data_IF_419098814070
#
_entry.id   IF_419098814070
#
_cell.length_a   1.000
_cell.length_b   1.000
_cell.length_c   1.000
_cell.angle_alpha   90.00
_cell.angle_beta   90.00
_cell.angle_gamma   90.00
#
_symmetry.space_group_name_H-M   'P 1'
#
loop_
_entity.id
_entity.type
_entity.pdbx_description
1 polymer ?
#
# COMPACT_ATOMS: atom_id res chain seq x y z
N UNK A 1 23.64 4.12 -0.54
CA UNK A 1 23.27 5.15 -1.74
C UNK A 1 23.99 6.74 -1.25
N UNK A 2 24.36 7.28 -2.07
CA UNK A 2 25.00 8.61 -1.47
C UNK A 2 24.02 9.64 -2.17
N UNK A 3 22.38 9.51 -1.90
CA UNK A 3 21.77 10.23 -2.54
C UNK A 3 21.72 11.90 -1.65
N UNK A 4 21.51 12.82 -2.26
CA UNK A 4 20.80 13.89 -0.94
C UNK A 4 19.87 13.92 -0.72
N UNK A 5 19.36 13.50 0.76
CA UNK A 5 18.21 13.35 0.95
C UNK A 5 17.32 14.81 0.77
N UNK A 6 16.16 14.85 0.72
CA UNK A 6 15.26 16.10 0.82
C UNK A 6 14.82 16.04 2.72
N UNK A 7 15.01 17.24 3.43
CA UNK A 7 14.59 17.35 4.39
C UNK A 7 12.94 18.25 4.22
N UNK A 8 12.43 17.37 4.87
CA UNK A 8 10.94 17.34 4.71
C UNK A 8 10.43 18.50 6.07
N UNK A 9 11.33 18.30 7.15
CA UNK A 9 10.76 18.84 8.71
C UNK A 9 11.79 18.31 9.25
N UNK A 10 12.56 19.49 10.13
CA UNK A 10 13.34 19.57 11.11
C UNK A 10 12.81 20.55 12.25
N UNK A 11 13.03 19.84 13.18
CA UNK A 11 12.76 20.63 14.75
C UNK A 11 13.46 19.52 15.99
N UNK A 12 14.39 21.02 16.13
CA UNK A 12 15.05 20.62 17.66
C UNK A 12 16.58 20.09 17.14
N UNK A 13 17.66 19.93 18.00
CA UNK A 13 18.84 19.43 17.55
C UNK A 13 19.53 17.66 18.07
N UNK A 14 18.89 17.07 17.49
CA UNK A 14 18.61 15.14 18.08
C UNK A 14 20.03 14.75 17.96
N UNK A 15 20.61 15.31 16.46
CA UNK A 15 22.04 14.78 16.10
C UNK A 15 23.40 15.28 17.08
N UNK A 16 23.20 16.33 17.44
CA UNK A 16 24.26 16.95 18.75
C UNK A 16 24.18 16.53 19.76
N UNK A 17 23.07 15.49 20.24
CA UNK A 17 22.53 14.89 21.37
C UNK A 17 23.45 13.57 21.16
N UNK A 18 23.35 13.02 20.31
CA UNK A 18 23.32 11.78 19.46
C UNK A 18 25.16 11.91 19.72
N UNK A 19 25.83 12.78 19.80
CA UNK A 19 27.21 12.60 19.91
C UNK A 19 27.82 12.25 21.36
N UNK A 20 27.09 12.16 22.12
CA UNK A 20 27.46 12.09 23.36
C UNK A 20 27.64 10.21 23.45
N UNK A 21 28.36 9.70 25.03
CA UNK A 21 28.94 8.39 24.77
C UNK A 21 27.62 7.22 25.61
N UNK A 22 26.42 7.91 26.06
CA UNK A 22 25.40 7.28 26.57
C UNK A 22 24.01 6.88 25.00
N UNK A 23 24.56 6.77 24.05
CA UNK A 23 23.81 6.37 22.53
C UNK A 23 23.54 4.95 22.88
N UNK A 24 22.18 4.85 23.48
CA UNK A 24 21.61 3.50 22.70
C UNK A 24 21.68 3.07 21.23
N UNK A 25 21.91 2.00 20.91
CA UNK A 25 21.92 1.62 19.74
C UNK A 25 21.69 0.66 18.97
N UNK A 26 20.06 0.16 18.44
CA UNK A 26 20.12 -0.68 17.24
C UNK A 26 19.36 -1.15 16.48
N UNK A 27 19.89 -2.50 15.46
CA UNK A 27 19.58 -3.08 14.44
C UNK A 27 18.08 -3.57 14.42
N UNK A 28 17.57 -3.46 13.47
CA UNK A 28 16.24 -4.45 13.23
C UNK A 28 15.97 -4.81 12.11
N UNK A 29 16.10 -5.80 11.63
CA UNK A 29 15.95 -6.40 10.02
C UNK A 29 13.98 -7.05 10.26
N UNK A 30 13.40 -6.38 9.00
CA UNK A 30 11.67 -7.36 8.82
C UNK A 30 12.05 -7.75 7.38
N UNK A 31 11.72 -9.16 7.15
CA UNK A 31 11.84 -9.89 6.11
C UNK A 31 10.94 -9.54 5.30
N UNK A 32 10.93 -10.08 3.96
CA UNK A 32 9.88 -10.09 3.07
C UNK A 32 8.54 -10.66 3.44
N UNK A 33 7.36 -10.25 3.46
CA UNK A 33 6.13 -11.00 4.50
C UNK A 33 4.60 -10.66 3.43
N UNK A 34 4.12 -11.57 3.46
CA UNK A 34 2.62 -11.53 2.31
C UNK A 34 1.60 -10.87 3.80
N UNK A 35 0.69 -10.58 3.10
CA UNK A 35 0.02 -9.44 3.99
C UNK A 35 -0.85 -10.61 5.13
N UNK A 36 -1.67 -11.51 4.78
CA UNK A 36 -1.90 -12.89 5.13
C UNK A 36 -3.61 -12.62 5.59
N UNK A 37 -4.32 -11.38 5.41
CA UNK A 37 -5.89 -10.86 6.07
C UNK A 37 -6.46 -12.33 5.95
N UNK A 38 -7.22 -12.06 6.65
CA UNK A 38 -8.19 -13.42 7.10
C UNK A 38 -8.90 -13.66 5.92
N UNK A 39 -9.76 -12.32 5.62
CA UNK A 39 -11.07 -12.78 3.99
C UNK A 39 -9.73 -12.95 2.70
N UNK A 40 -9.57 -14.16 2.59
CA UNK A 40 -8.73 -13.81 0.85
C UNK A 40 -9.60 -12.45 -0.08
N UNK A 41 -8.72 -12.38 -1.56
CA UNK A 41 -9.13 -11.30 -1.57
C UNK A 41 -10.54 -11.97 -3.03
N UNK A 42 -11.63 -11.07 -2.71
CA UNK A 42 -12.80 -11.37 -3.58
C UNK A 42 -13.48 -9.79 -3.92
N UNK A 43 -13.73 -10.26 -5.35
CA UNK A 43 -14.86 -9.01 -5.47
C UNK A 43 -16.49 -9.71 -6.59
N UNK A 44 -17.10 -9.18 -6.60
CA UNK A 44 -18.40 -9.76 -7.79
C UNK A 44 -18.72 -8.23 -8.88
N UNK A 45 -19.07 -8.57 -9.68
CA UNK A 45 -19.36 -7.89 -10.34
C UNK A 45 -20.78 -7.85 -11.74
N UNK A 46 -21.82 -7.21 -12.02
CA UNK A 46 -22.54 -7.00 -12.76
C UNK A 46 -22.06 -6.35 -14.22
N UNK A 47 -21.41 -6.60 -15.09
CA UNK A 47 -21.56 -5.74 -16.53
C UNK A 47 -22.63 -6.06 -17.32
N UNK A 48 -23.39 -4.56 -17.83
CA UNK A 48 -24.05 -4.29 -18.77
C UNK A 48 -24.14 -3.58 -19.84
N UNK A 49 -24.47 -3.47 -20.68
CA UNK A 49 -24.56 -1.99 -21.35
C UNK A 49 -24.58 -0.49 -20.95
N UNK A 50 -25.32 -0.49 -19.82
CA UNK A 50 -26.01 0.62 -19.49
C UNK A 50 -25.24 1.14 -17.94
N UNK A 51 -24.06 -0.43 -17.80
CA UNK A 51 -23.23 0.44 -16.39
C UNK A 51 -23.01 -0.53 -16.34
N UNK A 52 -22.44 -0.52 -14.95
CA UNK A 52 -21.42 -1.51 -14.20
C UNK A 52 -21.59 -1.44 -12.78
N UNK A 53 -22.13 -3.03 -12.05
CA UNK A 53 -21.90 -2.37 -10.51
C UNK A 53 -20.86 -2.91 -9.88
N UNK A 54 -20.03 -2.89 -8.94
CA UNK A 54 -19.00 -3.67 -8.22
C UNK A 54 -19.02 -4.00 -6.96
N UNK A 55 -19.21 -5.26 -6.73
CA UNK A 55 -19.06 -5.02 -4.51
C UNK A 55 -17.63 -6.03 -4.60
N UNK A 56 -17.11 -4.80 -4.01
CA UNK A 56 -15.22 -5.21 -3.51
C UNK A 56 -15.15 -4.96 -2.35
N UNK A 57 -14.11 -6.06 -1.22
CA UNK A 57 -13.41 -5.90 -0.31
C UNK A 57 -12.44 -4.92 -0.61
N UNK A 58 -12.45 -3.78 -0.66
CA UNK A 58 -11.42 -2.81 -1.24
C UNK A 58 -11.32 -1.71 0.04
N UNK A 59 -9.90 -1.03 -0.33
CA UNK A 59 -9.63 -0.24 1.04
C UNK A 59 -9.77 1.41 0.00
N UNK A 60 -10.01 1.35 -1.11
CA UNK A 60 -10.25 2.11 -1.77
C UNK A 60 -11.20 2.03 -3.55
N UNK A 61 -12.26 2.46 -3.04
CA UNK A 61 -13.58 2.23 -3.65
C UNK A 61 -13.03 3.29 -5.37
N UNK A 62 -12.43 4.00 -4.92
CA UNK A 62 -12.40 5.22 -6.29
C UNK A 62 -11.33 4.70 -7.18
N UNK A 63 -10.25 3.97 -6.63
CA UNK A 63 -9.32 3.40 -7.56
C UNK A 63 -9.64 2.17 -7.97
N UNK A 64 -11.02 1.16 -7.66
CA UNK A 64 -11.47 0.10 -8.20
C UNK A 64 -12.26 0.70 -9.27
N UNK A 65 -13.00 1.80 -8.80
CA UNK A 65 -13.84 1.88 -10.03
C UNK A 65 -12.89 2.90 -11.62
N UNK A 66 -11.84 3.23 -11.19
CA UNK A 66 -10.54 3.65 -12.42
C UNK A 66 -10.40 2.49 -13.06
N UNK A 67 -10.27 1.65 -12.45
CA UNK A 67 -9.47 0.39 -13.03
C UNK A 67 -10.32 -0.47 -13.34
N UNK A 68 -11.56 -0.78 -12.90
CA UNK A 68 -12.63 -1.37 -13.63
C UNK A 68 -13.29 -0.59 -14.65
N UNK A 69 -13.34 0.50 -14.95
CA UNK A 69 -13.82 0.99 -15.78
C UNK A 69 -13.30 1.00 -17.14
N UNK A 70 -11.63 1.41 -16.89
CA UNK A 70 -10.79 0.86 -17.78
C UNK A 70 -10.67 0.18 -18.59
N UNK A 71 -10.56 -1.43 -17.51
CA UNK A 71 -9.94 -2.33 -18.10
C UNK A 71 -11.54 -3.06 -18.95
N UNK A 72 -12.55 -2.75 -18.83
CA UNK A 72 -14.01 -2.83 -19.47
C UNK A 72 -14.51 -1.80 -20.49
N UNK A 73 -13.77 -0.64 -20.59
CA UNK A 73 -13.93 0.14 -21.71
C UNK A 73 -14.94 1.01 -21.32
N UNK A 74 -15.30 1.71 -20.24
CA UNK A 74 -16.56 2.26 -20.09
C UNK A 74 -16.65 3.24 -19.39
N UNK A 75 -17.27 4.47 -19.49
CA UNK A 75 -17.21 5.58 -18.63
C UNK A 75 -17.40 5.10 -17.14
N UNK A 76 -16.20 6.00 -16.85
CA UNK A 76 -15.96 5.93 -15.24
C UNK A 76 -17.43 6.48 -14.24
N UNK A 77 -18.50 7.23 -14.83
CA UNK A 77 -19.26 7.73 -14.41
C UNK A 77 -20.58 6.23 -14.26
N UNK A 78 -20.39 5.34 -15.18
CA UNK A 78 -20.64 4.60 -15.33
C UNK A 78 -20.76 3.61 -14.48
N UNK A 79 -19.81 2.98 -13.60
CA UNK A 79 -19.12 2.31 -13.05
C UNK A 79 -19.50 2.57 -11.21
N UNK A 80 -20.65 1.61 -10.85
CA UNK A 80 -20.83 1.88 -9.49
C UNK A 80 -19.78 1.33 -8.64
N UNK A 81 -19.41 1.06 -7.78
CA UNK A 81 -18.49 0.36 -6.31
C UNK A 81 -18.86 0.43 -5.52
N UNK A 82 -19.46 -0.89 -4.39
CA UNK A 82 -19.98 -0.82 -3.77
C UNK A 82 -18.46 -1.51 -2.67
N UNK A 83 -18.21 -1.10 -1.59
CA UNK A 83 -17.73 -1.14 -1.21
C UNK A 83 -17.96 -2.56 0.04
N UNK A 84 -17.54 -3.56 0.33
CA UNK A 84 -18.44 -4.52 1.37
C UNK A 84 -17.07 -4.32 2.50
N UNK A 85 -17.93 -5.26 3.36
CA UNK A 85 -16.81 -5.27 4.33
C UNK A 85 -15.38 -5.74 4.66
N UNK A 86 -14.60 -5.07 5.24
CA UNK A 86 -13.48 -6.33 4.96
C UNK A 86 -13.00 -6.83 5.93
N UNK A 87 -12.19 -8.59 6.08
CA UNK A 87 -11.91 -9.13 6.68
C UNK A 87 -10.58 -9.03 6.66
N UNK A 88 -9.61 -7.70 6.72
CA UNK A 88 -8.58 -7.45 6.78
C UNK A 88 -8.44 -6.90 5.55
N UNK A 89 -6.83 -6.11 5.46
CA UNK A 89 -6.65 -5.57 4.43
C UNK A 89 -4.93 -5.20 4.12
N UNK A 90 -4.31 -4.69 5.17
CA UNK A 90 -3.05 -4.29 6.07
C UNK A 90 -3.05 -3.39 4.31
N UNK A 91 -3.05 -3.12 3.36
CA UNK A 91 -2.55 -2.37 2.26
C UNK A 91 -2.67 -3.36 1.27
N UNK A 92 -2.70 -4.61 1.47
CA UNK A 92 -3.21 -5.51 -0.21
C UNK A 92 -4.22 -5.55 -0.70
N UNK A 93 -5.41 -4.52 0.19
CA UNK A 93 -6.63 -4.28 -0.71
C UNK A 93 -6.92 -2.94 -1.14
N UNK A 94 -6.21 -2.12 -1.39
CA UNK A 94 -5.98 -1.51 -2.56
C UNK A 94 -5.91 -1.82 -3.66
N UNK A 95 -5.05 -2.80 -4.02
CA UNK A 95 -5.02 -3.69 -5.30
C UNK A 95 -6.14 -4.00 -5.64
N UNK A 96 -6.69 -3.41 -7.22
CA UNK A 96 -8.25 -3.66 -8.14
C UNK A 96 -8.22 -4.64 -8.50
N UNK A 97 -6.93 -5.86 -8.46
CA UNK A 97 -7.38 -6.82 -9.87
C UNK A 97 -8.29 -7.93 -9.19
N UNK A 98 -8.76 -8.41 -8.23
CA UNK A 98 -10.09 -9.33 -8.10
C UNK A 98 -11.27 -8.43 -8.88
N UNK A 99 -11.35 -7.34 -8.61
CA UNK A 99 -12.74 -6.16 -9.18
C UNK A 99 -12.35 -6.05 -10.57
N UNK A 100 -11.21 -6.03 -11.05
CA UNK A 100 -11.07 -5.65 -12.64
C UNK A 100 -11.30 -7.54 -13.60
N UNK A 101 -10.79 -8.89 -12.69
CA UNK A 101 -10.99 -9.84 -13.07
C UNK A 101 -12.43 -10.37 -13.02
N UNK A 102 -13.38 -9.76 -11.78
CA UNK A 102 -14.84 -10.04 -12.09
C UNK A 102 -15.46 -9.47 -13.13
N UNK A 103 -15.33 -8.11 -13.24
CA UNK A 103 -15.71 -6.83 -14.04
C UNK A 103 -15.51 -7.88 -15.50
N UNK A 104 -14.11 -8.27 -16.00
CA UNK A 104 -14.17 -8.84 -17.30
C UNK A 104 -14.65 -9.56 -17.52
N UNK A 105 -14.69 -11.19 -16.41
CA UNK A 105 -15.74 -12.47 -16.62
C UNK A 105 -17.08 -11.81 -16.65
N UNK A 106 -17.46 -11.29 -16.06
CA UNK A 106 -19.29 -10.62 -16.01
C UNK A 106 -19.38 -9.90 -17.60
N UNK A 107 -18.65 -9.28 -17.83
CA UNK A 107 -18.70 -8.81 -19.46
C UNK A 107 -18.44 -9.60 -20.53
N UNK A 108 -17.68 -10.51 -20.03
CA UNK A 108 -17.53 -11.70 -21.25
C UNK A 108 -18.66 -12.99 -21.41
N UNK A 109 -19.06 -13.27 -19.93
CA UNK A 109 -20.30 -13.92 -19.71
C UNK A 109 -22.25 -13.66 -20.19
N UNK A 110 -21.81 -11.86 -20.04
CA UNK A 110 -23.62 -11.46 -19.63
C UNK A 110 -24.17 -11.36 -18.88
N UNK A 111 -23.35 -12.10 -17.46
CA UNK A 111 -24.28 -12.23 -16.22
C UNK A 111 -23.40 -11.59 -14.81
N UNK A 112 -23.48 -11.52 -13.64
CA UNK A 112 -23.12 -11.58 -12.80
C UNK A 112 -22.10 -12.39 -11.95
N UNK A 113 -21.05 -12.30 -11.87
CA UNK A 113 -20.04 -12.99 -11.46
C UNK A 113 -19.46 -12.88 -10.39
N UNK A 114 -19.25 -13.94 -9.78
CA UNK A 114 -18.55 -13.50 -8.35
C UNK A 114 -17.14 -14.41 -8.23
N UNK A 115 -16.10 -13.85 -7.98
CA UNK A 115 -14.72 -14.39 -8.24
C UNK A 115 -14.01 -14.24 -6.62
N UNK A 116 -13.63 -15.10 -5.98
CA UNK A 116 -12.72 -15.56 -4.56
C UNK A 116 -11.71 -16.18 -4.98
N UNK A 117 -10.20 -16.00 -4.45
CA UNK A 117 -9.20 -16.61 -4.67
C UNK A 117 -9.42 -17.74 -3.44
N UNK A 118 -8.65 -18.56 -3.73
CA UNK A 118 -8.61 -19.74 -2.31
C UNK A 118 -7.13 -19.16 -1.80
N UNK A 119 -6.87 -19.23 -0.65
CA UNK A 119 -5.47 -18.74 -0.09
C UNK A 119 -4.45 -18.78 -0.75
N UNK A 120 -4.39 -20.19 -1.32
CA UNK A 120 -3.02 -20.53 -2.32
C UNK A 120 -2.68 -19.85 -3.26
N UNK A 121 -3.96 -19.15 -4.09
CA UNK A 121 -4.29 -17.87 -4.88
C UNK A 121 -3.71 -16.93 -4.98
N UNK A 122 -4.10 -16.56 -3.25
CA UNK A 122 -3.85 -15.03 -2.80
C UNK A 122 -2.07 -15.22 -2.14
N UNK A 123 -2.06 -16.33 -2.14
CA UNK A 123 -0.49 -16.14 -1.32
C UNK A 123 0.58 -15.73 -2.71
N UNK A 124 0.35 -16.95 -4.13
CA UNK A 124 0.99 -16.47 -5.14
C UNK A 124 0.85 -15.27 -6.49
N UNK A 125 -0.35 -15.04 -5.83
CA UNK A 125 -0.86 -13.19 -6.79
C UNK A 125 -0.71 -12.08 -6.32
N UNK A 126 -0.55 -12.43 -5.05
CA UNK A 126 -0.58 -11.08 -3.99
C UNK A 126 0.64 -9.90 -3.65
N UNK A 127 0.40 -8.94 -3.54
CA UNK A 127 1.68 -8.01 -3.46
C UNK A 127 2.54 -8.48 -1.81
N UNK A 128 3.70 -8.70 -1.89
CA UNK A 128 4.10 -8.78 -0.37
C UNK A 128 5.23 -7.42 -0.09
N UNK A 129 4.63 -7.33 1.41
CA UNK A 129 5.68 -6.41 1.60
C UNK A 129 7.54 -6.37 1.93
N UNK A 130 8.04 -5.04 1.52
CA UNK A 130 9.29 -5.43 1.36
C UNK A 130 9.91 -5.71 2.51
N UNK A 131 10.97 -6.23 2.65
CA UNK A 131 12.13 -6.39 3.56
C UNK A 131 12.20 -4.57 3.84
N UNK A 132 13.10 -4.53 4.88
CA UNK A 132 13.14 -3.52 5.91
C UNK A 132 14.03 -3.70 6.22
N UNK A 133 15.36 -2.72 6.67
CA UNK A 133 16.28 -2.54 7.77
C UNK A 133 15.89 -1.22 8.38
N UNK A 134 16.29 -1.33 9.69
CA UNK A 134 16.35 -0.18 10.47
C UNK A 134 17.10 0.48 11.63
N UNK A 135 17.87 0.89 11.50
CA UNK A 135 18.74 1.35 12.30
C UNK A 135 18.44 2.76 13.34
N UNK A 136 18.29 2.66 14.78
CA UNK A 136 17.99 2.87 15.78
C UNK A 136 18.80 3.74 16.53
N UNK A 137 19.39 5.01 17.11
CA UNK A 137 20.34 5.71 17.78
C UNK A 137 19.06 6.73 18.83
N UNK A 138 19.22 6.35 20.23
CA UNK A 138 18.37 7.28 20.98
C UNK A 138 19.26 7.27 22.60
N UNK A 139 18.61 8.45 22.61
CA UNK A 139 19.68 8.73 24.10
C UNK A 139 18.68 8.91 25.08
N UNK A 140 18.13 8.26 26.12
CA UNK A 140 17.13 7.82 26.74
C UNK A 140 17.91 8.62 28.53
N UNK A 141 16.87 9.17 29.13
CA UNK A 141 17.16 10.01 30.50
C UNK A 141 17.24 9.04 31.44
N UNK A 142 17.59 9.37 33.05
CA UNK A 142 17.59 8.10 33.89
C UNK A 142 16.19 8.53 34.36
N UNK A 143 15.26 9.26 34.65
CA UNK A 143 13.58 8.99 33.86
C UNK A 143 13.39 7.94 33.03
N UNK A 144 13.79 7.45 32.13
CA UNK A 144 13.34 6.57 31.47
C UNK A 144 12.19 7.63 29.67
N UNK A 145 12.45 8.45 30.00
CA UNK A 145 12.57 9.40 28.63
C UNK A 145 13.09 9.36 27.59
N UNK A 146 12.83 9.76 25.69
CA UNK A 146 13.70 9.49 25.26
C UNK A 146 14.05 11.33 25.05
N UNK A 147 14.90 11.66 24.97
CA UNK A 147 15.66 13.10 25.10
C UNK A 147 16.06 12.69 23.25
N UNK A 148 16.85 12.25 22.46
CA UNK A 148 16.98 12.27 21.52
C UNK A 148 16.81 11.20 20.61
N UNK A 149 16.48 11.18 19.79
CA UNK A 149 16.13 9.71 18.68
C UNK A 149 16.31 9.87 17.42
N UNK A 150 17.52 9.15 16.41
CA UNK A 150 17.60 8.95 14.75
C UNK A 150 17.19 7.74 14.48
N UNK A 151 16.52 7.34 13.49
CA UNK A 151 15.45 6.18 13.05
C UNK A 151 16.03 6.65 11.54
N UNK A 152 16.97 5.72 10.85
CA UNK A 152 17.47 5.16 9.50
C UNK A 152 16.91 4.04 9.08
N UNK A 153 16.12 4.57 8.14
CA UNK A 153 15.15 3.03 7.80
C UNK A 153 15.73 2.87 5.80
N UNK A 154 15.83 1.63 5.47
CA UNK A 154 15.50 1.44 4.13
C UNK A 154 15.02 0.61 3.86
N UNK A 155 14.14 0.64 3.29
CA UNK A 155 12.92 -0.38 2.42
C UNK A 155 12.56 -0.21 1.13
N UNK A 156 12.10 -1.07 0.38
CA UNK A 156 11.84 -1.59 -0.91
C UNK A 156 10.42 -0.22 -0.84
N UNK A 157 9.98 0.35 -2.09
CA UNK A 157 8.88 1.05 -2.31
C UNK A 157 7.91 0.73 -2.21
N UNK A 158 7.08 1.45 -1.32
CA UNK A 158 6.01 0.50 -0.91
C UNK A 158 4.73 1.71 -1.28
N UNK A 159 4.88 2.99 -0.97
CA UNK A 159 3.58 3.90 -1.43
C UNK A 159 3.77 4.57 -2.77
N UNK A 160 4.93 5.24 -3.45
CA UNK A 160 5.26 5.71 -4.68
C UNK A 160 4.64 5.08 -5.70
N UNK A 161 4.23 3.73 -6.60
CA UNK A 161 3.09 3.38 -7.05
C UNK A 161 2.14 4.07 -7.07
N UNK A 162 0.93 4.55 -6.04
CA UNK A 162 -0.21 5.24 -5.50
C UNK A 162 0.01 6.29 -5.37
N UNK A 163 1.02 7.23 -4.99
CA UNK A 163 1.51 8.79 -5.54
C UNK A 163 1.34 9.21 -6.67
N UNK A 164 0.57 10.16 -7.27
CA UNK A 164 0.25 10.81 -8.15
C UNK A 164 2.06 11.72 -8.76
N UNK A 165 2.54 11.24 -10.12
CA UNK A 165 3.59 11.31 -10.56
C UNK A 165 4.22 12.74 -10.06
N UNK A 166 3.28 14.13 -10.17
CA UNK A 166 3.59 14.79 -9.42
C UNK A 166 4.23 15.22 -8.09
N UNK A 167 3.76 14.65 -7.19
CA UNK A 167 3.66 14.82 -5.69
C UNK A 167 5.04 14.14 -5.67
N UNK A 168 5.60 13.52 -6.87
CA UNK A 168 6.93 13.14 -6.45
C UNK A 168 7.96 13.94 -7.09
N UNK A 169 7.56 14.30 -7.85
CA UNK A 169 8.27 15.92 -8.39
C UNK A 169 8.49 17.12 -7.58
N UNK A 170 7.22 17.62 -6.95
CA UNK A 170 7.31 18.19 -6.10
C UNK A 170 8.17 18.16 -4.50
N UNK A 171 7.95 16.88 -4.28
CA UNK A 171 9.18 16.64 -2.99
C UNK A 171 10.25 16.75 -3.44
N UNK A 172 11.01 16.53 -4.87
CA UNK A 172 12.50 16.37 -4.72
C UNK A 172 13.48 14.80 -4.94
N UNK A 173 12.09 14.01 -4.73
CA UNK A 173 12.58 12.72 -4.33
C UNK A 173 12.72 12.02 -5.83
N UNK A 174 13.95 11.44 -6.29
CA UNK A 174 13.83 10.78 -7.34
C UNK A 174 13.62 9.01 -6.88
N UNK A 175 12.70 8.29 -7.05
CA UNK A 175 12.41 7.26 -6.98
C UNK A 175 12.08 6.72 -7.40
N UNK A 176 13.49 6.17 -8.43
CA UNK A 176 14.19 5.55 -9.30
C UNK A 176 13.33 4.62 -9.81
N UNK A 177 13.34 4.39 -11.36
CA UNK A 177 12.25 3.27 -12.06
C UNK A 177 12.61 2.14 -11.57
#
# INVERSE_FOLDING_TARGET
GSGRGVTVQEEGNALSKLSGADVFEAEYFSPMAYHAHMEPQSAAADVRAEGATVWASTQTAVGVRRAVARAIGMDEELVVVIPTFLGGGFGQKVNSVPAVQAARLSKAVGRPVHLGYRRAEDFQNGFVRPPSRSHLRAVVRENGLIDAIEHKQVSGQVAFPFLPVFVSAVMGADFGA
#
